data_IF_262208104716
#
_entry.id   IF_262208104716
#
_cell.length_a   1.000
_cell.length_b   1.000
_cell.length_c   1.000
_cell.angle_alpha   90.00
_cell.angle_beta   90.00
_cell.angle_gamma   90.00
#
_symmetry.space_group_name_H-M   'P 1'
#
loop_
_entity.id
_entity.type
_entity.pdbx_description
1 polymer ?
#
# COMPACT_ATOMS: atom_id res chain seq x y z
N UNK A 1 17.57 21.02 8.71
CA UNK A 1 18.25 19.34 9.61
C UNK A 1 18.17 19.98 10.96
N UNK A 2 17.55 19.49 12.18
CA UNK A 2 17.55 20.21 13.31
C UNK A 2 18.94 19.62 14.09
N UNK A 3 19.69 19.85 14.52
CA UNK A 3 21.19 20.09 15.05
C UNK A 3 20.68 19.90 16.08
N UNK A 4 19.72 18.67 17.29
CA UNK A 4 19.85 18.60 18.62
C UNK A 4 20.71 17.96 18.69
N UNK A 5 21.48 18.54 20.10
CA UNK A 5 22.89 17.51 20.25
C UNK A 5 22.76 16.00 21.06
N UNK A 6 22.59 14.93 20.44
CA UNK A 6 22.19 13.68 21.11
C UNK A 6 23.22 12.70 22.08
N UNK A 7 23.37 13.86 23.04
CA UNK A 7 24.56 13.51 24.16
C UNK A 7 24.33 13.57 25.42
N UNK A 8 22.90 14.19 25.88
CA UNK A 8 22.21 14.46 27.32
C UNK A 8 20.91 13.75 27.18
N UNK A 9 20.76 12.81 28.36
CA UNK A 9 19.64 11.87 28.53
C UNK A 9 18.28 12.96 28.65
N UNK A 10 18.65 14.43 29.09
CA UNK A 10 17.45 15.27 28.57
C UNK A 10 16.47 15.05 27.45
N UNK A 11 17.13 15.26 25.73
CA UNK A 11 16.67 15.06 25.03
C UNK A 11 16.72 13.78 24.22
N UNK A 12 17.07 12.81 25.02
CA UNK A 12 16.13 11.52 24.42
C UNK A 12 14.93 11.80 25.03
N UNK A 13 14.43 12.47 26.53
CA UNK A 13 13.02 12.01 27.17
C UNK A 13 12.45 12.86 26.29
N UNK A 14 13.22 14.08 25.92
CA UNK A 14 12.19 14.84 24.99
C UNK A 14 11.39 14.30 24.03
N UNK A 15 11.80 13.63 23.23
CA UNK A 15 11.61 12.93 22.09
C UNK A 15 10.69 11.38 22.57
N UNK A 16 10.91 10.48 23.76
CA UNK A 16 10.34 9.63 24.26
C UNK A 16 8.93 9.89 24.77
N UNK A 17 8.70 10.98 25.93
CA UNK A 17 7.79 11.41 26.23
C UNK A 17 6.74 11.55 25.21
N UNK A 18 6.61 12.37 24.03
CA UNK A 18 5.69 12.27 22.69
C UNK A 18 5.11 11.04 22.00
N UNK A 19 6.10 10.30 22.09
CA UNK A 19 5.76 8.81 21.55
C UNK A 19 5.27 8.19 22.69
N UNK A 20 5.79 8.17 24.14
CA UNK A 20 5.09 7.37 24.92
C UNK A 20 3.49 7.37 25.36
N UNK A 21 3.44 8.90 25.21
CA UNK A 21 2.09 9.75 25.45
C UNK A 21 1.25 9.21 24.37
N UNK A 22 1.68 9.15 23.16
CA UNK A 22 0.42 8.54 22.19
C UNK A 22 0.62 7.01 22.35
N UNK A 23 1.79 6.35 22.65
CA UNK A 23 1.45 5.07 23.16
C UNK A 23 0.27 4.62 24.11
N UNK A 24 1.05 5.95 25.16
CA UNK A 24 -0.23 5.48 26.52
C UNK A 24 -1.22 5.60 26.03
N UNK A 25 -1.48 6.67 25.08
CA UNK A 25 -3.12 7.36 24.81
C UNK A 25 -3.72 6.00 24.23
N UNK A 26 -2.94 5.14 23.39
CA UNK A 26 -3.60 4.23 22.70
C UNK A 26 -3.51 3.21 23.44
N UNK A 27 -3.40 2.62 24.75
CA UNK A 27 -4.28 1.81 25.01
C UNK A 27 -6.03 2.32 25.61
N UNK A 28 -5.90 2.85 25.48
CA UNK A 28 -7.69 3.37 25.83
C UNK A 28 -8.44 3.09 24.61
N UNK A 29 -7.83 2.74 23.58
CA UNK A 29 -8.76 2.50 22.58
C UNK A 29 -8.71 0.91 22.40
N UNK A 30 -9.53 0.00 21.84
CA UNK A 30 -9.86 -1.39 21.74
C UNK A 30 -8.70 -1.63 20.85
N UNK A 31 -7.54 -2.27 21.27
CA UNK A 31 -6.68 -3.29 20.62
C UNK A 31 -6.57 -3.96 19.21
N UNK A 32 -8.38 -4.45 19.15
CA UNK A 32 -9.13 -4.87 18.01
C UNK A 32 -9.05 -3.68 16.97
N UNK A 33 -9.55 -2.35 16.96
CA UNK A 33 -9.62 -1.54 16.11
C UNK A 33 -8.30 -1.35 15.63
N UNK A 34 -7.20 -0.78 16.58
CA UNK A 34 -5.70 -0.46 16.06
C UNK A 34 -4.61 -1.59 15.13
N UNK A 35 -5.45 -2.68 15.46
CA UNK A 35 -5.11 -3.94 14.81
C UNK A 35 -5.39 -3.95 13.52
N UNK A 36 -6.79 -3.67 13.48
CA UNK A 36 -7.03 -3.78 12.09
C UNK A 36 -6.82 -2.69 10.99
N UNK A 37 -6.77 -1.43 11.47
CA UNK A 37 -6.61 -0.37 10.63
C UNK A 37 -4.84 -0.43 10.50
N UNK A 38 -4.09 -0.85 11.25
CA UNK A 38 -2.40 -1.40 11.00
C UNK A 38 -2.50 -2.48 9.73
N UNK A 39 -3.52 -3.56 9.97
CA UNK A 39 -3.59 -4.82 8.60
C UNK A 39 -4.15 -4.25 7.70
N UNK A 40 -4.89 -3.46 7.29
CA UNK A 40 -5.26 -3.35 6.15
C UNK A 40 -4.31 -2.29 5.74
N UNK A 41 -3.83 -1.16 6.38
CA UNK A 41 -2.52 -0.36 5.80
C UNK A 41 -1.52 -0.92 5.00
N UNK A 42 -0.88 -2.04 5.90
CA UNK A 42 -0.19 -2.64 5.72
C UNK A 42 -0.27 -3.48 4.19
N UNK A 43 -1.63 -4.26 4.12
CA UNK A 43 -1.53 -5.08 2.96
C UNK A 43 -1.89 -4.18 1.73
N UNK A 44 -2.80 -2.61 2.00
CA UNK A 44 -2.57 -1.72 0.67
C UNK A 44 -1.11 -1.31 0.26
N UNK A 45 -0.39 -0.90 1.68
CA UNK A 45 1.50 -0.32 1.15
C UNK A 45 2.00 -1.72 0.52
N UNK A 46 1.55 -2.81 1.00
CA UNK A 46 2.48 -4.00 0.08
C UNK A 46 1.93 -4.08 -1.04
N UNK A 47 0.73 -3.97 -1.20
CA UNK A 47 0.07 -3.53 -3.49
C UNK A 47 0.67 -2.85 -3.36
N UNK A 48 0.98 -1.74 -3.54
CA UNK A 48 1.31 -0.58 -4.03
C UNK A 48 3.18 -0.90 -4.08
N UNK A 49 3.74 -1.18 -3.31
CA UNK A 49 4.63 -2.19 -3.63
C UNK A 49 5.05 -3.17 -4.17
N UNK A 50 4.15 -4.03 -4.84
CA UNK A 50 4.19 -5.20 -5.65
C UNK A 50 4.04 -4.61 -7.28
N UNK A 51 2.95 -3.55 -7.31
CA UNK A 51 2.97 -2.93 -8.21
C UNK A 51 4.14 -1.96 -8.48
N UNK A 52 4.80 -1.97 -8.17
CA UNK A 52 6.23 -0.85 -7.99
C UNK A 52 7.33 -1.91 -8.44
N UNK A 53 7.22 -3.33 -8.22
CA UNK A 53 8.11 -4.16 -8.30
C UNK A 53 7.49 -5.10 -9.65
N UNK A 54 6.40 -4.92 -10.02
CA UNK A 54 6.21 -5.56 -11.24
C UNK A 54 6.68 -4.76 -12.14
N UNK A 55 6.89 -3.40 -12.14
CA UNK A 55 7.50 -2.59 -13.20
C UNK A 55 8.99 -2.87 -13.08
N UNK A 56 9.61 -2.42 -11.94
CA UNK A 56 10.95 -3.19 -11.98
C UNK A 56 11.52 -4.05 -12.63
N UNK A 57 10.60 -5.50 -11.93
CA UNK A 57 10.75 -6.69 -13.09
C UNK A 57 10.95 -6.65 -14.53
N UNK A 58 9.83 -5.80 -14.63
CA UNK A 58 9.39 -5.48 -16.36
C UNK A 58 10.84 -4.88 -17.21
N UNK A 59 11.34 -3.77 -16.39
CA UNK A 59 12.38 -3.17 -16.90
C UNK A 59 13.76 -3.83 -16.88
N UNK A 60 14.31 -4.80 -16.09
CA UNK A 60 14.94 -5.67 -15.65
C UNK A 60 15.36 -6.83 -16.93
N UNK A 61 13.32 -7.10 -17.68
CA UNK A 61 13.74 -8.05 -18.28
C UNK A 61 13.28 -9.37 -18.33
N UNK A 62 12.97 -9.01 -16.19
CA UNK A 62 12.12 -10.43 -15.58
C UNK A 62 11.38 -10.74 -15.63
N UNK A 63 10.39 -11.81 -15.10
CA UNK A 63 9.41 -12.16 -15.05
C UNK A 63 8.54 -11.68 -14.19
N UNK A 64 7.76 -10.10 -14.46
CA UNK A 64 6.96 -9.04 -13.91
C UNK A 64 5.84 -10.18 -13.44
N UNK A 65 5.13 -11.34 -13.94
CA UNK A 65 3.84 -11.59 -13.73
C UNK A 65 4.08 -12.33 -12.38
N UNK A 66 4.73 -12.53 -11.62
CA UNK A 66 5.47 -13.21 -10.32
C UNK A 66 4.93 -11.68 -9.55
N UNK A 67 5.27 -10.40 -9.52
CA UNK A 67 4.90 -9.40 -9.22
C UNK A 67 3.20 -8.89 -9.18
N UNK A 68 2.67 -9.00 -10.43
CA UNK A 68 1.56 -8.33 -11.10
C UNK A 68 0.27 -9.49 -10.96
N UNK A 69 0.42 -10.30 -10.92
CA UNK A 69 -0.69 -11.38 -10.48
C UNK A 69 -0.98 -10.90 -9.12
N UNK A 70 -0.05 -11.35 -8.12
CA UNK A 70 -0.77 -11.07 -6.60
C UNK A 70 -0.88 -9.78 -6.46
N UNK A 71 -0.15 -8.60 -7.46
CA UNK A 71 -0.33 -7.43 -6.85
C UNK A 71 -2.34 -6.68 -7.77
N UNK A 72 -2.65 -7.61 -8.72
CA UNK A 72 -3.84 -7.49 -9.03
C UNK A 72 -4.99 -7.83 -7.96
N UNK A 73 -4.92 -9.08 -7.87
CA UNK A 73 -5.44 -10.03 -6.90
C UNK A 73 -5.58 -9.21 -5.52
N UNK A 74 -4.38 -8.64 -4.68
CA UNK A 74 -4.26 -7.95 -3.84
C UNK A 74 -4.74 -6.54 -3.64
N UNK A 75 -5.32 -6.02 -4.60
CA UNK A 75 -6.15 -5.04 -5.58
C UNK A 75 -7.44 -4.90 -5.47
N UNK A 76 -8.01 -6.30 -5.44
CA UNK A 76 -9.65 -6.20 -5.17
C UNK A 76 -9.70 -6.90 -4.32
N UNK A 77 -8.75 -7.48 -3.42
CA UNK A 77 -9.14 -7.81 -1.55
C UNK A 77 -9.24 -6.33 -1.21
N UNK A 78 -7.89 -5.35 -0.95
CA UNK A 78 -8.22 -4.08 -0.65
C UNK A 78 -9.16 -3.18 -1.01
N UNK A 79 -9.67 -3.09 -2.10
CA UNK A 79 -10.59 -2.89 -2.50
C UNK A 79 -12.25 -2.79 -1.74
N UNK A 80 -12.04 -4.25 -2.10
CA UNK A 80 -13.49 -4.66 -1.56
C UNK A 80 -13.43 -4.79 -0.05
N UNK A 81 -12.65 -5.06 0.57
CA UNK A 81 -12.34 -4.81 2.30
C UNK A 81 -12.71 -3.13 2.95
N UNK A 82 -12.00 -2.08 1.69
CA UNK A 82 -12.17 -1.14 1.99
C UNK A 82 -13.68 0.04 1.91
N UNK A 83 -14.90 -0.96 0.97
CA UNK A 83 -15.71 -1.00 0.52
C UNK A 83 -16.77 -1.74 1.50
N UNK A 84 -16.89 -2.89 1.94
CA UNK A 84 -17.43 -3.78 2.39
C UNK A 84 -17.40 -3.60 4.00
N UNK A 85 -16.12 -3.04 4.74
CA UNK A 85 -16.08 -2.50 6.19
C UNK A 85 -16.70 -1.96 6.98
N UNK A 86 -17.32 -1.92 7.83
CA UNK A 86 -18.41 -1.03 8.99
C UNK A 86 -17.47 0.07 8.83
N UNK A 87 -16.27 -0.04 9.23
CA UNK A 87 -15.49 1.15 9.25
C UNK A 87 -14.90 1.81 8.38
N UNK A 88 -15.26 1.41 7.17
CA UNK A 88 -15.18 2.06 5.81
C UNK A 88 -16.33 2.29 5.04
N UNK A 89 -16.67 1.89 3.81
CA UNK A 89 -18.10 2.36 3.22
C UNK A 89 -19.27 1.66 3.49
N UNK A 90 -18.91 0.81 4.67
CA UNK A 90 -20.26 -0.18 4.99
C UNK A 90 -20.89 -1.18 3.49
N UNK A 91 -20.92 -1.35 2.51
CA UNK A 91 -21.46 -1.47 1.26
C UNK A 91 -22.10 -3.04 1.33
N UNK A 92 -22.95 -3.50 0.94
CA UNK A 92 -23.01 -4.52 0.70
C UNK A 92 -22.28 -5.32 0.28
N UNK A 93 -22.19 -7.10 0.19
CA UNK A 93 -20.99 -7.61 -0.72
C UNK A 93 -21.08 -7.73 -2.09
N UNK A 94 -23.11 -7.76 -2.60
CA UNK A 94 -23.23 -7.80 -3.82
C UNK A 94 -23.07 -6.67 -4.64
N UNK A 95 -22.59 -5.31 -4.06
CA UNK A 95 -21.92 -3.97 -4.80
C UNK A 95 -20.02 -4.31 -4.69
N UNK A 96 -19.65 -4.37 -3.20
CA UNK A 96 -18.75 -4.58 -2.91
C UNK A 96 -17.59 -5.72 -3.77
N UNK A 97 -18.11 -6.68 -4.30
CA UNK A 97 -17.01 -7.50 -4.64
C UNK A 97 -16.90 -7.20 -6.28
N UNK A 98 -18.31 -6.79 -6.96
CA UNK A 98 -18.06 -6.47 -8.33
C UNK A 98 -16.59 -5.00 -8.44
N UNK A 99 -17.37 -4.05 -7.45
CA UNK A 99 -16.23 -3.26 -7.67
C UNK A 99 -15.27 -3.36 -7.06
N UNK A 100 -14.34 -4.12 -6.10
CA UNK A 100 -13.47 -5.16 -6.08
C UNK A 100 -13.06 -5.89 -6.95
N UNK A 101 -13.57 -6.09 -8.19
CA UNK A 101 -12.97 -7.05 -9.23
C UNK A 101 -13.04 -6.02 -10.57
N UNK A 102 -13.52 -4.96 -10.65
CA UNK A 102 -13.08 -3.96 -11.63
C UNK A 102 -12.13 -3.32 -11.01
N UNK A 103 -11.95 -2.48 -10.08
CA UNK A 103 -11.02 -2.30 -9.67
C UNK A 103 -9.28 -2.83 -9.92
N UNK A 104 -9.15 -4.45 -10.01
CA UNK A 104 -8.36 -4.96 -10.15
C UNK A 104 -8.13 -5.14 -11.42
N UNK A 105 -9.13 -5.44 -12.21
CA UNK A 105 -9.28 -5.12 -13.84
C UNK A 105 -8.77 -3.52 -14.34
N UNK A 106 -8.78 -2.61 -13.80
CA UNK A 106 -8.67 -1.21 -14.04
C UNK A 106 -7.27 -1.10 -13.94
N UNK A 107 -6.60 -1.44 -12.84
CA UNK A 107 -5.44 -1.60 -12.44
C UNK A 107 -4.49 -2.22 -13.13
N UNK A 108 -4.75 -3.70 -13.67
CA UNK A 108 -3.88 -4.39 -14.60
C UNK A 108 -4.19 -3.79 -15.87
N UNK A 109 -5.18 -3.30 -16.43
CA UNK A 109 -5.14 -2.22 -17.61
C UNK A 109 -4.42 -1.38 -17.63
N UNK A 110 -4.29 -0.76 -16.40
CA UNK A 110 -3.36 0.41 -16.63
C UNK A 110 -2.08 -0.18 -16.46
N UNK A 111 -1.42 -0.58 -15.70
CA UNK A 111 -0.13 -1.34 -15.57
C UNK A 111 0.23 -1.80 -16.91
N UNK A 112 -0.29 -2.42 -17.96
CA UNK A 112 -0.27 -3.56 -19.53
C UNK A 112 -0.43 -2.04 -20.08
N UNK A 113 -0.89 -1.17 -20.28
CA UNK A 113 -0.81 0.36 -20.95
C UNK A 113 0.19 1.18 -21.20
N UNK A 114 0.59 1.45 -19.05
CA UNK A 114 1.96 1.52 -18.83
C UNK A 114 3.74 0.68 -19.67
N UNK A 115 3.04 -0.24 -19.42
CA UNK A 115 4.52 -0.85 -19.98
C UNK A 115 4.46 -0.90 -21.52
N UNK A 116 2.98 -1.08 -22.12
CA UNK A 116 3.73 -0.55 -23.87
C UNK A 116 4.25 0.58 -23.94
N UNK A 117 3.53 1.48 -23.31
CA UNK A 117 4.47 2.84 -23.36
C UNK A 117 5.57 3.12 -22.97
N UNK A 118 6.06 2.42 -21.69
CA UNK A 118 7.64 2.27 -21.81
C UNK A 118 8.54 1.61 -22.71
N UNK A 119 8.10 0.31 -23.02
CA UNK A 119 8.33 -0.51 -24.13
C UNK A 119 9.03 -0.12 -25.51
N UNK A 120 7.50 0.81 -25.80
CA UNK A 120 7.86 1.90 -27.16
C UNK A 120 9.11 3.06 -27.30
N UNK A 121 8.63 3.45 -26.32
CA UNK A 121 9.84 4.93 -25.85
C UNK A 121 11.57 4.02 -25.33
N UNK A 122 11.52 2.50 -24.94
CA UNK A 122 12.76 2.40 -25.25
C UNK A 122 13.53 1.94 -26.42
N UNK A 123 12.17 1.47 -27.45
CA UNK A 123 12.71 1.20 -28.73
C UNK A 123 12.75 1.53 -29.74
N UNK A 124 12.33 3.10 -29.55
CA UNK A 124 12.60 4.53 -29.96
C UNK A 124 13.78 5.28 -29.39
N UNK A 125 14.23 5.15 -28.21
CA UNK A 125 16.10 5.35 -27.64
C UNK A 125 16.81 4.90 -28.27
N UNK A 126 16.84 3.40 -28.54
CA UNK A 126 18.06 2.57 -28.78
C UNK A 126 18.07 2.40 -30.47
N UNK A 127 17.58 3.59 -31.19
CA UNK A 127 17.69 3.76 -32.55
C UNK A 127 18.50 5.07 -33.02
#
# INVERSE_FOLDING_TARGET
>A
MFSIEQKGMKNRLLLAIPILGIGFALNFIDFTIIWRYFAWSNQTLATIVLWTGAVYLHQEKRNHLMASVPAAFMTAVVTTYILQAPEGFSLATTISYPIGIAAAVVATLAFVMYLRKQTALLGVVRR
#
